data_IF_966710082556
#
_entry.id   IF_966710082556
#
_cell.length_a   1.000
_cell.length_b   1.000
_cell.length_c   1.000
_cell.angle_alpha   90.00
_cell.angle_beta   90.00
_cell.angle_gamma   90.00
#
_symmetry.space_group_name_H-M   'P 1'
#
loop_
_entity.id
_entity.type
_entity.pdbx_description
1 polymer ?
#
# COMPACT_ATOMS: atom_id res chain seq x y z
N UNK A 1 -13.20 -20.16 -6.99
CA UNK A 1 -13.49 -18.86 -7.84
C UNK A 1 -14.26 -17.94 -7.01
N UNK A 2 -14.16 -16.59 -7.23
CA UNK A 2 -14.39 -15.74 -6.77
C UNK A 2 -15.71 -15.09 -7.58
N UNK A 3 -16.23 -15.96 -8.38
CA UNK A 3 -17.29 -15.29 -9.44
C UNK A 3 -18.57 -15.60 -8.48
N UNK A 4 -19.14 -14.70 -8.27
CA UNK A 4 -20.59 -14.83 -7.46
C UNK A 4 -22.11 -14.03 -8.49
N UNK A 5 -23.03 -15.06 -8.52
CA UNK A 5 -23.88 -14.51 -9.37
C UNK A 5 -25.24 -14.36 -8.12
N UNK A 6 -26.03 -13.42 -8.19
CA UNK A 6 -26.82 -12.53 -7.41
C UNK A 6 -28.21 -12.78 -8.47
N UNK A 7 -29.32 -12.92 -8.43
CA UNK A 7 -30.59 -13.41 -9.32
C UNK A 7 -30.46 -14.50 -10.01
N UNK A 8 -31.56 -14.22 -10.89
CA UNK A 8 -31.55 -15.05 -12.24
C UNK A 8 -32.19 -15.06 -13.34
N UNK A 9 -31.83 -15.25 -14.53
CA UNK A 9 -32.79 -14.79 -15.89
C UNK A 9 -31.93 -13.17 -16.38
N UNK A 10 -33.07 -12.52 -16.71
CA UNK A 10 -32.81 -11.34 -16.97
C UNK A 10 -32.54 -10.28 -15.81
N UNK A 11 -32.80 -10.80 -14.74
CA UNK A 11 -32.47 -10.13 -13.34
C UNK A 11 -30.97 -10.52 -12.71
N UNK A 12 -30.51 -11.44 -13.06
CA UNK A 12 -29.28 -11.81 -12.50
C UNK A 12 -28.11 -10.70 -12.67
N UNK A 13 -27.22 -10.69 -11.67
CA UNK A 13 -26.07 -9.52 -11.69
C UNK A 13 -24.73 -10.79 -11.35
N UNK A 14 -23.61 -10.54 -11.78
CA UNK A 14 -22.65 -10.70 -11.64
C UNK A 14 -21.38 -10.18 -10.91
N UNK A 15 -20.83 -10.79 -9.73
CA UNK A 15 -19.57 -9.67 -9.18
C UNK A 15 -18.32 -10.60 -9.04
N UNK A 16 -17.29 -10.55 -9.57
CA UNK A 16 -16.08 -11.41 -9.20
C UNK A 16 -14.97 -10.68 -8.70
N UNK A 17 -14.31 -10.66 -7.57
CA UNK A 17 -13.58 -9.51 -6.98
C UNK A 17 -14.44 -8.39 -6.59
N UNK A 18 -13.30 -7.63 -7.46
CA UNK A 18 -14.01 -6.27 -7.10
C UNK A 18 -14.63 -5.90 -8.34
N UNK A 19 -15.00 -6.42 -9.52
CA UNK A 19 -15.82 -6.24 -11.00
C UNK A 19 -16.82 -6.79 -10.89
N UNK A 20 -17.88 -6.30 -11.54
CA UNK A 20 -19.07 -6.28 -11.71
C UNK A 20 -19.45 -6.53 -13.34
N UNK A 21 -20.75 -7.18 -13.63
CA UNK A 21 -21.18 -7.17 -14.71
C UNK A 21 -21.32 -6.65 -16.12
N UNK A 22 -21.48 -4.84 -15.21
CA UNK A 22 -21.43 -3.75 -15.93
C UNK A 22 -20.26 -3.08 -15.61
N UNK A 23 -18.88 -3.28 -15.86
CA UNK A 23 -17.72 -3.07 -15.34
C UNK A 23 -17.14 -3.44 -16.87
N UNK A 24 -16.95 -2.21 -17.71
CA UNK A 24 -16.16 -2.86 -19.37
C UNK A 24 -14.63 -3.04 -18.77
N UNK A 25 -13.89 -3.88 -19.92
CA UNK A 25 -12.77 -4.34 -20.10
C UNK A 25 -12.09 -3.13 -20.40
N UNK A 26 -12.58 -2.03 -21.10
CA UNK A 26 -11.56 -0.63 -21.15
C UNK A 26 -11.11 0.12 -19.34
N UNK A 27 -12.54 -0.08 -18.90
CA UNK A 27 -12.40 0.54 -17.35
C UNK A 27 -11.19 -0.45 -16.98
N UNK A 28 -11.16 -1.91 -16.30
CA UNK A 28 -10.33 -2.49 -15.84
C UNK A 28 -8.78 -2.56 -16.63
N UNK A 29 -9.01 -2.36 -18.12
CA UNK A 29 -7.94 -2.21 -18.40
C UNK A 29 -7.28 -0.88 -17.93
N UNK A 30 -7.76 0.54 -17.82
CA UNK A 30 -7.40 1.17 -17.37
C UNK A 30 -6.88 1.85 -15.84
N UNK A 31 -7.76 1.25 -15.35
CA UNK A 31 -7.62 0.52 -13.85
C UNK A 31 -6.69 -0.25 -12.90
N UNK A 32 -5.66 -1.07 -13.78
CA UNK A 32 -4.43 -2.16 -14.33
C UNK A 32 -3.41 -1.00 -14.16
N UNK A 33 -3.48 0.20 -15.41
CA UNK A 33 -2.30 0.89 -15.45
C UNK A 33 -2.09 2.08 -14.69
N UNK A 34 -1.01 2.19 -13.85
CA UNK A 34 -1.32 3.33 -12.89
C UNK A 34 -0.69 5.01 -13.19
N UNK A 35 0.24 4.59 -14.42
CA UNK A 35 0.22 5.90 -15.25
C UNK A 35 -0.76 6.06 -16.20
N UNK A 36 -1.55 5.67 -17.14
CA UNK A 36 -2.53 5.95 -17.71
C UNK A 36 -3.85 6.38 -16.79
N UNK A 37 -3.99 5.97 -15.79
CA UNK A 37 -4.76 5.86 -14.48
C UNK A 37 -4.39 7.75 -14.40
N UNK A 38 -3.47 7.51 -13.72
CA UNK A 38 -2.84 9.36 -13.23
C UNK A 38 -3.04 10.37 -14.76
N UNK A 39 -2.44 9.77 -15.65
CA UNK A 39 -2.55 11.15 -16.71
C UNK A 39 -4.50 11.06 -16.91
N UNK A 40 -5.26 10.29 -16.82
CA UNK A 40 -6.83 10.01 -17.18
C UNK A 40 -7.73 11.49 -16.06
N UNK A 41 -6.87 11.07 -14.64
CA UNK A 41 -7.41 11.79 -13.11
C UNK A 41 -6.58 13.22 -13.30
N UNK A 42 -5.66 13.37 -13.54
CA UNK A 42 -4.88 14.61 -14.15
C UNK A 42 -5.95 15.72 -14.60
N UNK A 43 -5.99 14.77 -15.85
CA UNK A 43 -6.52 15.99 -16.87
C UNK A 43 -8.04 15.61 -16.55
N UNK A 44 -8.82 15.17 -15.88
CA UNK A 44 -10.41 15.49 -15.04
C UNK A 44 -10.02 16.52 -14.20
N UNK A 45 -8.76 16.90 -13.71
CA UNK A 45 -8.80 17.77 -12.52
C UNK A 45 -8.70 17.02 -11.11
N UNK A 46 -8.29 16.28 -11.39
CA UNK A 46 -8.17 15.42 -9.76
C UNK A 46 -6.36 15.48 -9.27
N UNK A 47 -6.54 16.43 -8.20
CA UNK A 47 -5.11 15.68 -7.85
C UNK A 47 -4.35 14.47 -7.62
N UNK A 48 -3.40 14.48 -8.17
CA UNK A 48 -2.49 12.67 -8.61
C UNK A 48 -0.81 13.21 -7.59
N UNK A 49 -0.34 12.59 -7.01
CA UNK A 49 1.28 12.84 -7.35
C UNK A 49 2.09 12.55 -8.25
N UNK A 50 2.90 13.86 -8.61
CA UNK A 50 3.85 14.57 -9.68
C UNK A 50 4.95 13.00 -9.92
N UNK A 51 4.85 12.52 -10.67
CA UNK A 51 6.23 11.57 -11.54
C UNK A 51 5.41 10.79 -12.24
N UNK A 52 6.26 9.95 -13.15
CA UNK A 52 6.96 9.23 -14.04
C UNK A 52 7.05 7.98 -13.89
N UNK A 53 7.19 7.29 -15.21
CA UNK A 53 8.11 5.86 -15.06
C UNK A 53 9.50 6.63 -15.70
N UNK A 54 10.88 6.05 -15.16
CA UNK A 54 11.89 5.59 -15.75
C UNK A 54 12.79 4.65 -16.26
N UNK A 55 13.70 4.60 -16.86
CA UNK A 55 14.55 3.64 -17.29
C UNK A 55 15.72 3.23 -16.68
N UNK A 56 15.92 4.22 -16.42
CA UNK A 56 17.49 4.69 -15.80
C UNK A 56 17.67 5.15 -14.44
N UNK A 57 18.62 4.88 -13.71
CA UNK A 57 19.18 5.47 -12.37
C UNK A 57 18.63 7.12 -12.54
N UNK A 58 19.97 7.54 -13.06
CA UNK A 58 20.19 8.95 -13.75
C UNK A 58 18.98 9.79 -13.75
N UNK A 59 17.87 8.81 -14.92
CA UNK A 59 16.86 9.67 -15.36
C UNK A 59 15.48 9.74 -13.49
N UNK A 60 15.77 8.76 -13.01
CA UNK A 60 15.13 8.51 -11.67
C UNK A 60 15.32 9.43 -10.99
N UNK A 61 16.82 9.81 -10.68
CA UNK A 61 17.34 11.30 -9.82
C UNK A 61 16.63 12.69 -10.25
N UNK A 62 16.88 12.56 -11.72
CA UNK A 62 16.57 13.79 -12.17
C UNK A 62 14.90 14.28 -12.04
N UNK A 63 14.10 12.97 -12.29
CA UNK A 63 12.40 12.90 -12.01
C UNK A 63 12.44 13.69 -10.54
N UNK A 64 13.54 12.74 -9.32
CA UNK A 64 13.05 13.35 -8.27
C UNK A 64 13.24 14.81 -7.99
N UNK A 65 14.74 14.89 -8.17
CA UNK A 65 14.89 16.60 -8.19
C UNK A 65 13.79 17.49 -8.61
N UNK A 66 12.76 17.21 -9.82
CA UNK A 66 11.69 17.96 -10.12
C UNK A 66 10.92 17.82 -9.91
N UNK A 67 10.24 16.54 -9.28
CA UNK A 67 8.82 16.39 -8.17
C UNK A 67 9.13 17.34 -6.82
N UNK A 68 10.53 17.41 -6.40
CA UNK A 68 10.72 17.55 -5.33
C UNK A 68 10.49 16.16 -4.43
N UNK A 69 11.97 16.35 -3.49
CA UNK A 69 12.46 15.26 -2.31
C UNK A 69 11.45 16.09 -1.19
N UNK A 70 10.67 14.92 0.11
CA UNK A 70 11.18 13.21 -0.66
C UNK A 70 10.51 12.76 -1.68
N UNK A 71 10.59 11.80 -2.17
CA UNK A 71 9.95 10.84 -3.61
C UNK A 71 9.49 9.11 -2.92
N UNK A 72 8.97 8.80 -3.65
CA UNK A 72 8.26 7.03 -3.71
C UNK A 72 8.91 6.66 -4.76
N UNK A 73 9.80 5.35 -5.00
CA UNK A 73 10.11 4.64 -5.67
C UNK A 73 9.18 3.71 -5.83
N UNK A 74 8.69 2.99 -7.01
CA UNK A 74 7.68 1.93 -6.86
C UNK A 74 7.87 0.91 -8.41
N UNK A 75 7.36 -0.19 -8.25
CA UNK A 75 7.30 -0.66 -9.46
C UNK A 75 5.94 -0.18 -10.21
N UNK A 76 6.18 0.25 -11.22
CA UNK A 76 4.70 0.65 -12.64
C UNK A 76 3.13 -0.16 -11.96
N UNK A 77 3.69 -1.66 -12.25
CA UNK A 77 2.77 -2.71 -11.92
C UNK A 77 2.31 -3.69 -11.09
N UNK A 78 3.87 -3.36 -9.78
CA UNK A 78 3.52 -3.77 -8.57
C UNK A 78 2.29 -3.36 -7.91
N UNK A 79 1.92 -4.75 -6.74
CA UNK A 79 0.86 -5.18 -6.42
C UNK A 79 1.51 -5.10 -4.74
N UNK A 80 0.55 -5.19 -3.76
CA UNK A 80 1.27 -4.91 -2.00
C UNK A 80 1.91 -4.96 -1.71
N UNK A 81 2.76 -3.51 -2.31
CA UNK A 81 3.68 -3.03 -1.68
C UNK A 81 4.96 -3.26 -1.96
N UNK A 82 5.29 -4.08 -2.79
CA UNK A 82 6.85 -5.19 -3.17
C UNK A 82 7.19 -4.05 -4.22
N UNK A 83 8.74 -3.92 -3.68
CA UNK A 83 10.25 -3.36 -4.59
C UNK A 83 9.58 -1.52 -4.14
N UNK A 84 8.77 -1.12 -3.09
CA UNK A 84 7.75 0.17 -3.06
C UNK A 84 8.80 0.82 -1.55
N UNK A 85 9.72 1.72 -2.31
CA UNK A 85 10.40 2.72 -0.96
C UNK A 85 10.30 4.13 -0.97
N UNK A 86 9.70 4.59 -0.02
CA UNK A 86 8.77 6.13 0.65
C UNK A 86 9.79 6.63 1.37
N UNK A 87 9.67 8.21 1.00
CA UNK A 87 10.49 8.85 2.12
C UNK A 87 11.76 9.00 1.46
N UNK A 88 12.10 8.75 0.14
CA UNK A 88 13.38 8.78 -0.08
C UNK A 88 13.59 10.34 -0.01
N UNK A 89 15.28 10.90 0.29
CA UNK A 89 15.39 12.25 0.82
C UNK A 89 16.39 12.57 -0.21
N UNK A 90 17.40 11.39 -0.63
CA UNK A 90 19.01 11.41 -1.03
C UNK A 90 19.07 10.19 -2.44
N UNK A 91 20.11 10.58 -3.06
CA UNK A 91 20.84 9.91 -4.24
C UNK A 91 20.94 8.65 -3.56
N UNK A 92 21.26 8.01 -2.79
CA UNK A 92 22.26 6.88 -2.14
C UNK A 92 21.16 6.04 -1.84
N UNK A 93 19.51 6.69 -1.62
CA UNK A 93 18.11 5.97 -0.91
C UNK A 93 18.12 5.63 -2.41
N UNK A 94 17.92 6.67 -3.04
CA UNK A 94 17.18 6.69 -4.44
C UNK A 94 17.86 5.46 -5.39
N UNK A 95 19.35 4.93 -5.39
CA UNK A 95 19.49 3.94 -6.44
C UNK A 95 19.55 2.33 -5.97
N UNK A 96 19.67 2.15 -4.06
CA UNK A 96 19.28 1.63 -3.48
C UNK A 96 17.28 1.29 -4.11
N UNK A 97 16.60 1.90 -3.96
CA UNK A 97 15.33 2.01 -4.54
C UNK A 97 14.90 1.61 -6.04
N UNK A 98 15.68 1.83 -6.79
CA UNK A 98 15.28 1.90 -7.66
C UNK A 98 16.14 0.29 -8.53
N UNK A 99 17.34 0.23 -7.76
CA UNK A 99 17.73 -1.48 -7.58
C UNK A 99 16.39 -2.50 -7.58
N UNK A 100 16.07 -2.17 -5.85
CA UNK A 100 14.48 -2.96 -5.36
C UNK A 100 13.90 -2.76 -6.60
N UNK A 101 13.02 -1.61 -6.71
CA UNK A 101 11.67 -1.51 -7.90
C UNK A 101 12.15 -2.66 -8.85
N UNK A 102 13.66 -2.06 -9.65
CA UNK A 102 13.51 -2.68 -10.77
C UNK A 102 13.69 -4.58 -11.27
N UNK A 103 14.01 -5.16 -10.10
CA UNK A 103 13.52 -6.16 -9.84
C UNK A 103 12.06 -7.22 -10.30
N UNK A 104 11.02 -5.64 -10.10
CA UNK A 104 9.64 -6.34 -10.46
C UNK A 104 9.05 -5.61 -11.57
N UNK A 105 9.97 -4.93 -12.41
CA UNK A 105 8.90 -4.26 -13.36
C UNK A 105 9.60 -2.74 -13.71
N UNK A 106 9.33 -1.85 -14.61
CA UNK A 106 9.31 -0.66 -15.12
C UNK A 106 9.31 0.22 -13.59
N UNK A 107 10.53 1.15 -13.36
CA UNK A 107 10.25 1.86 -12.29
C UNK A 107 9.61 2.84 -12.04
N UNK A 108 8.77 3.52 -11.41
CA UNK A 108 8.07 4.80 -11.26
C UNK A 108 8.53 5.65 -10.11
N UNK A 109 8.85 6.95 -10.62
CA UNK A 109 9.26 7.49 -9.49
C UNK A 109 8.03 8.73 -9.41
N UNK A 110 7.46 8.97 -8.18
CA UNK A 110 6.70 10.32 -7.47
C UNK A 110 6.90 10.69 -6.43
N UNK A 111 6.25 12.00 -6.22
CA UNK A 111 6.96 12.98 -5.20
C UNK A 111 5.71 12.18 -4.12
N UNK A 112 6.32 11.97 -2.70
CA UNK A 112 5.81 11.43 -1.97
C UNK A 112 4.83 12.62 -1.17
N UNK A 113 3.68 11.83 -0.85
CA UNK A 113 2.68 12.97 -0.29
C UNK A 113 2.55 12.71 1.49
N UNK A 114 2.83 13.27 2.01
CA UNK A 114 2.61 12.80 3.54
C UNK A 114 1.04 13.24 3.88
N UNK A 115 0.63 12.27 4.59
CA UNK A 115 -0.84 12.26 5.23
C UNK A 115 -1.67 10.66 5.50
N UNK A 116 -2.41 10.99 5.46
CA UNK A 116 -3.65 9.96 6.10
C UNK A 116 -3.77 9.20 4.81
N UNK A 117 -3.97 7.89 4.90
CA UNK A 117 -3.89 6.96 3.77
C UNK A 117 -5.44 6.53 4.02
N UNK A 118 -6.72 6.60 3.07
CA UNK A 118 -7.57 6.04 2.94
C UNK A 118 -8.31 5.76 1.55
N UNK A 119 -9.10 4.58 2.00
CA UNK A 119 -9.87 4.12 1.05
C UNK A 119 -11.52 4.73 0.98
N UNK A 120 -11.61 5.04 -0.05
CA UNK A 120 -12.99 5.32 -0.76
C UNK A 120 -14.03 4.21 -1.56
N UNK A 121 -14.91 3.73 -1.38
CA UNK A 121 -16.01 3.00 -1.55
C UNK A 121 -16.73 3.37 -2.68
N UNK A 122 -16.77 3.62 -3.97
CA UNK A 122 -17.66 4.30 -4.79
C UNK A 122 -18.54 3.08 -6.11
N UNK A 123 -20.25 3.55 -5.90
CA UNK A 123 -21.18 2.52 -5.97
C UNK A 123 -21.72 3.21 -7.10
N UNK A 124 -21.17 3.01 -8.76
CA UNK A 124 -22.23 4.00 -9.52
C UNK A 124 -21.91 5.30 -9.53
N UNK A 125 -22.40 6.07 -9.09
CA UNK A 125 -22.15 7.47 -8.72
C UNK A 125 -21.77 8.24 -6.97
N UNK A 126 -22.24 7.14 -6.75
CA UNK A 126 -22.86 7.61 -4.88
C UNK A 126 -21.31 6.73 -4.19
N UNK A 127 -20.59 7.87 -3.59
CA UNK A 127 -19.62 7.27 -2.15
C UNK A 127 -20.65 6.53 -1.17
N UNK A 128 -20.31 5.35 -1.37
CA UNK A 128 -20.64 4.42 -0.14
C UNK A 128 -20.31 4.60 0.93
N UNK A 129 -18.97 4.16 1.02
CA UNK A 129 -17.88 4.23 2.38
C UNK A 129 -16.80 4.80 1.81
N UNK A 130 -16.03 5.27 2.77
CA UNK A 130 -14.69 6.25 3.74
C UNK A 130 -14.39 5.31 4.78
N UNK A 131 -13.07 4.72 4.61
CA UNK A 131 -12.36 4.01 5.87
C UNK A 131 -10.64 4.98 5.51
N UNK A 132 -10.25 5.13 6.88
CA UNK A 132 -8.90 5.52 6.83
C UNK A 132 -7.91 3.69 7.47
N UNK A 133 -7.08 4.38 6.32
CA UNK A 133 -6.38 2.77 6.76
C UNK A 133 -5.10 3.05 7.37
N UNK A 134 -4.23 2.41 8.45
CA UNK A 134 -3.09 2.65 8.94
C UNK A 134 -2.38 1.42 8.96
N UNK A 135 -1.11 1.59 8.58
CA UNK A 135 -0.02 0.63 8.43
C UNK A 135 0.12 -0.91 9.60
N UNK A 136 0.53 -1.42 9.15
CA UNK A 136 0.60 -2.63 10.80
C UNK A 136 1.70 -1.63 11.58
N UNK A 137 1.27 -2.37 12.81
CA UNK A 137 2.23 -0.97 13.79
C UNK A 137 1.52 -2.15 15.52
N UNK A 138 2.42 -1.64 16.16
CA UNK A 138 1.99 -1.54 17.59
C UNK A 138 2.29 -0.90 18.42
N UNK A 139 1.80 -0.71 19.55
CA UNK A 139 1.96 0.59 20.67
C UNK A 139 3.06 -0.30 22.08
N UNK A 140 4.02 0.43 21.83
CA UNK A 140 4.42 0.10 22.88
C UNK A 140 3.50 0.60 24.50
N UNK A 141 4.05 -0.10 25.35
CA UNK A 141 3.73 -0.51 26.70
C UNK A 141 4.47 -0.19 27.74
N UNK A 142 6.08 -0.61 27.37
CA UNK A 142 7.25 -0.47 28.54
C UNK A 142 7.46 -1.43 28.96
N UNK A 143 7.01 -2.42 28.85
CA UNK A 143 7.08 -4.24 29.59
C UNK A 143 7.40 -5.08 28.40
N UNK A 144 6.45 -5.25 27.66
CA UNK A 144 6.68 -6.21 26.52
C UNK A 144 7.78 -5.78 25.37
N UNK A 145 8.23 -6.84 24.51
CA UNK A 145 8.75 -6.98 23.12
C UNK A 145 7.83 -6.77 22.19
N UNK A 146 8.48 -6.03 20.88
CA UNK A 146 7.93 -6.27 19.87
C UNK A 146 7.33 -7.40 19.57
N UNK A 147 7.32 -8.15 19.55
CA UNK A 147 7.28 -9.82 19.35
C UNK A 147 5.97 -10.06 20.05
N UNK A 148 5.96 -9.63 21.29
CA UNK A 148 4.95 -10.11 22.37
C UNK A 148 3.63 -9.33 21.88
N UNK A 149 3.98 -7.89 21.86
CA UNK A 149 3.09 -7.07 21.14
C UNK A 149 2.19 -7.40 19.95
N UNK A 150 2.94 -8.00 18.75
CA UNK A 150 2.68 -8.52 17.74
C UNK A 150 1.17 -9.60 17.72
N UNK A 151 2.13 -10.57 19.00
CA UNK A 151 1.02 -11.21 19.49
C UNK A 151 0.35 -11.50 20.09
N UNK A 152 -0.22 -9.66 20.74
CA UNK A 152 -1.53 -9.56 21.40
C UNK A 152 -2.18 -8.78 20.17
N UNK A 153 -1.99 -8.70 19.25
CA UNK A 153 -2.74 -7.77 18.37
C UNK A 153 -2.99 -8.74 17.78
N UNK A 154 -2.27 -9.56 17.09
CA UNK A 154 -3.13 -10.88 16.40
C UNK A 154 -4.10 -11.98 17.12
N UNK A 155 -4.14 -11.61 18.11
CA UNK A 155 -5.75 -12.29 18.96
C UNK A 155 -6.69 -11.71 18.67
N UNK A 156 -6.78 -10.64 18.30
CA UNK A 156 -7.94 -9.63 17.58
C UNK A 156 -8.88 -11.00 17.05
N UNK A 157 -10.15 -10.96 17.11
CA UNK A 157 -10.46 -12.62 16.01
C UNK A 157 -11.02 -12.10 15.08
N UNK A 158 -10.73 -10.95 14.78
CA UNK A 158 -11.17 -10.41 13.10
C UNK A 158 -9.75 -10.86 12.39
N UNK A 159 -8.80 -10.87 12.90
CA UNK A 159 -7.37 -11.27 12.33
C UNK A 159 -7.30 -12.60 12.24
N UNK A 160 -6.62 -13.10 10.79
CA UNK A 160 -6.73 -14.04 10.25
C UNK A 160 -5.80 -14.39 8.88
N UNK A 161 -5.58 -15.89 8.49
CA UNK A 161 -4.94 -15.78 7.78
C UNK A 161 -5.32 -15.76 6.23
N UNK A 162 -4.46 -15.04 5.25
CA UNK A 162 -5.18 -14.55 4.14
C UNK A 162 -5.97 -13.38 4.20
N UNK A 163 -7.17 -13.94 3.57
CA UNK A 163 -8.72 -13.27 3.36
C UNK A 163 -9.97 -14.20 3.66
N UNK A 164 -9.47 -14.93 5.29
CA UNK A 164 -10.47 -15.95 5.81
C UNK A 164 -11.36 -14.73 6.59
N UNK A 165 -10.94 -13.40 6.65
CA UNK A 165 -11.37 -12.53 8.06
C UNK A 165 -11.29 -11.80 7.19
N UNK A 166 -11.63 -10.03 8.07
CA UNK A 166 -11.81 -8.71 7.97
C UNK A 166 -10.47 -8.23 8.00
N UNK A 167 -9.29 -8.83 8.37
CA UNK A 167 -8.14 -8.30 8.99
C UNK A 167 -7.45 -9.47 8.33
N UNK A 168 -5.90 -9.06 8.09
CA UNK A 168 -5.15 -10.41 7.99
C UNK A 168 -3.95 -10.09 9.73
N UNK A 169 -3.47 -11.20 9.80
CA UNK A 169 -2.29 -11.04 10.92
C UNK A 169 -1.07 -10.56 10.68
N UNK A 170 -0.40 -9.90 11.67
CA UNK A 170 0.58 -8.95 10.97
C UNK A 170 2.37 -10.17 11.46
N UNK A 171 2.69 -10.18 10.22
CA UNK A 171 3.92 -10.81 10.66
C UNK A 171 5.30 -10.31 10.46
N UNK A 172 6.14 -10.99 11.23
CA UNK A 172 7.48 -10.29 11.76
C UNK A 172 9.07 -11.07 10.70
N UNK A 173 8.26 -10.51 9.12
CA UNK A 173 9.22 -11.30 7.72
C UNK A 173 10.02 -10.00 8.13
N UNK A 174 10.76 -10.25 6.74
CA UNK A 174 12.33 -9.63 6.87
C UNK A 174 11.90 -8.22 6.83
N UNK A 175 10.99 -7.99 6.01
CA UNK A 175 10.24 -6.32 5.43
C UNK A 175 10.01 -5.95 6.83
N UNK A 176 9.26 -6.57 7.79
CA UNK A 176 9.23 -6.28 8.85
C UNK A 176 10.24 -5.68 10.04
N UNK A 177 11.25 -6.66 9.94
CA UNK A 177 12.65 -6.40 10.11
C UNK A 177 13.63 -5.81 9.85
N UNK A 178 13.31 -5.40 8.51
CA UNK A 178 14.34 -4.15 8.42
C UNK A 178 13.65 -2.51 8.83
N UNK A 179 12.11 -2.71 8.54
CA UNK A 179 11.77 -1.07 9.02
C UNK A 179 11.48 -1.20 10.30
N UNK A 180 11.94 -1.96 11.04
CA UNK A 180 12.34 -2.23 12.71
C UNK A 180 13.36 -1.66 13.15
N UNK A 181 14.77 -2.14 12.24
CA UNK A 181 16.11 -1.64 12.28
C UNK A 181 15.41 -0.11 11.75
N UNK A 182 15.30 0.52 10.98
CA UNK A 182 15.17 1.64 10.32
C UNK A 182 14.36 2.81 11.63
N UNK A 183 14.57 2.13 12.70
CA UNK A 183 13.11 2.51 14.18
C UNK A 183 14.52 2.39 14.93
N UNK A 184 16.05 2.09 14.81
CA UNK A 184 16.73 1.52 15.67
C UNK A 184 16.12 0.63 16.85
N UNK A 185 15.09 -0.72 16.35
CA UNK A 185 14.74 -1.59 17.09
C UNK A 185 14.55 -2.82 16.34
N UNK A 186 14.45 -3.80 17.14
CA UNK A 186 14.31 -5.35 16.93
C UNK A 186 13.35 -6.17 17.33
N UNK A 187 12.67 -7.33 16.67
CA UNK A 187 11.50 -8.09 17.66
C UNK A 187 11.46 -8.28 18.99
N UNK A 188 12.84 -8.10 19.37
CA UNK A 188 12.85 -8.44 20.82
C UNK A 188 13.04 -7.46 21.63
N UNK A 189 13.38 -5.93 20.80
CA UNK A 189 13.19 -4.69 21.79
C UNK A 189 12.21 -4.62 22.75
N UNK A 190 11.77 -3.71 23.58
CA UNK A 190 10.82 -3.21 24.54
C UNK A 190 10.68 -1.79 24.00
N UNK A 191 9.69 -1.29 22.91
CA UNK A 191 9.22 0.44 23.04
C UNK A 191 8.77 0.76 24.47
N UNK A 192 9.09 2.09 23.95
CA UNK A 192 8.91 2.81 25.42
C UNK A 192 6.94 2.81 25.39
N UNK A 193 6.71 3.08 26.59
CA UNK A 193 5.24 3.14 27.04
C UNK A 193 4.67 4.98 25.68
N UNK A 194 3.77 4.31 24.64
CA UNK A 194 2.91 5.23 23.86
C UNK A 194 3.84 4.91 22.84
N UNK A 195 5.14 4.40 22.58
CA UNK A 195 5.67 4.76 21.16
C UNK A 195 5.04 3.75 19.88
N UNK A 196 4.74 4.51 19.14
CA UNK A 196 4.10 3.75 18.13
C UNK A 196 5.21 3.37 17.36
N UNK A 197 5.18 1.81 17.21
CA UNK A 197 6.50 1.11 16.79
C UNK A 197 5.61 0.44 15.00
N UNK A 198 5.73 1.12 13.69
CA UNK A 198 5.66 1.10 12.22
C UNK A 198 6.42 -0.78 12.14
N UNK A 199 5.85 -1.47 11.26
CA UNK A 199 6.32 -2.65 10.73
C UNK A 199 6.33 -2.80 9.55
N UNK A 200 5.76 -1.96 8.80
CA UNK A 200 5.07 -1.70 7.24
C UNK A 200 5.13 -0.40 6.73
N UNK A 201 5.82 0.09 6.29
CA UNK A 201 5.32 1.49 5.11
C UNK A 201 4.10 1.55 4.75
N UNK A 202 3.34 0.51 4.22
CA UNK A 202 1.99 0.38 3.73
C UNK A 202 0.76 0.09 4.80
N UNK A 203 -0.51 0.46 4.39
CA UNK A 203 -1.47 0.19 5.08
C UNK A 203 -2.67 -0.32 4.55
N UNK A 204 -1.85 -1.56 3.65
CA UNK A 204 -2.63 -2.93 3.12
C UNK A 204 -3.30 -4.06 4.11
N UNK A 205 -4.78 -3.92 4.15
CA UNK A 205 -5.46 -5.04 4.92
C UNK A 205 -4.72 -6.32 4.81
N UNK A 206 -4.33 -6.37 3.81
CA UNK A 206 -3.71 -8.30 3.34
C UNK A 206 -2.50 -8.19 3.85
N UNK A 207 -1.60 -7.38 4.74
CA UNK A 207 -0.33 -7.10 5.24
C UNK A 207 -0.49 -7.16 6.77
N UNK A 208 -1.71 -6.92 7.43
CA UNK A 208 -1.57 -7.00 8.42
C UNK A 208 -1.95 -5.12 9.14
N UNK A 209 -2.10 -4.39 7.98
CA UNK A 209 -2.72 -3.14 8.46
C UNK A 209 -4.54 -3.09 8.94
N UNK A 210 -5.09 -1.84 9.43
CA UNK A 210 -5.87 -1.73 9.94
C UNK A 210 -6.99 -0.96 8.93
N UNK A 211 -8.19 -0.90 9.23
CA UNK A 211 -9.38 0.44 8.66
C UNK A 211 -10.00 0.19 9.52
N UNK A 212 -10.71 1.82 9.85
CA UNK A 212 -11.69 2.55 10.51
C UNK A 212 -12.41 3.25 9.83
#
# INVERSE_FOLDING_TARGET
>A
GSLVQFGWGSKQRRIQAAEVDSTSAVAESIGQDKDLTKRLLHAAGVPVPLGKPVETVEEAWEVAQKVGLPVVVKPQDGNQGKGVTVNITDRAQLEEAYKNAAEYGTVMVERFLPGHDFRLLVVGDQLVAAARREPPQVLGDGQHTVRELVDVVNQDPRRGEGHATSLTKIRLDDIAVARLAAQNLTPDSVPAKGQRVILRNNANLSTGGTAT
#
